data_IF_610336103906
#
_entry.id   IF_610336103906
#
_cell.length_a   1.000
_cell.length_b   1.000
_cell.length_c   1.000
_cell.angle_alpha   90.00
_cell.angle_beta   90.00
_cell.angle_gamma   90.00
#
_symmetry.space_group_name_H-M   'P 1'
#
loop_
_entity.id
_entity.type
_entity.pdbx_description
1 polymer ?
#
# COMPACT_ATOMS: atom_id res chain seq x y z
N UNK A 1 -0.38 -7.48 17.49
CA UNK A 1 0.62 -6.83 18.09
C UNK A 1 2.22 -6.59 17.69
N UNK A 2 2.79 -5.74 17.52
CA UNK A 2 4.12 -6.22 17.38
C UNK A 2 4.58 -5.24 18.33
N UNK A 3 6.75 -5.55 18.64
CA UNK A 3 7.05 -5.15 19.38
C UNK A 3 8.03 -3.88 19.23
N UNK A 4 7.22 -2.64 19.87
CA UNK A 4 8.13 -1.57 19.13
C UNK A 4 9.09 -0.87 20.49
N UNK A 5 10.23 -0.63 20.09
CA UNK A 5 11.16 0.24 21.35
C UNK A 5 10.81 -0.74 22.25
N UNK A 6 10.39 -1.92 22.95
CA UNK A 6 9.55 -2.77 24.42
C UNK A 6 8.63 -2.12 24.43
N UNK A 7 7.50 -1.49 23.74
CA UNK A 7 6.03 -1.64 24.28
C UNK A 7 5.62 -2.33 22.95
N UNK A 8 4.63 -2.80 23.34
CA UNK A 8 3.51 -4.02 22.49
C UNK A 8 2.64 -3.06 21.64
N UNK A 9 2.47 -2.58 20.72
CA UNK A 9 1.98 -1.50 19.89
C UNK A 9 1.07 -2.51 19.02
N UNK A 10 -0.49 -2.22 18.86
CA UNK A 10 -1.95 -2.39 17.94
C UNK A 10 -1.48 -2.00 16.48
N UNK A 11 -0.93 -2.20 15.66
CA UNK A 11 -0.66 -1.81 13.97
C UNK A 11 -2.40 -1.41 13.62
N UNK A 12 -2.51 -0.54 13.41
CA UNK A 12 -3.72 -0.40 12.59
C UNK A 12 -3.59 0.62 11.42
N UNK A 13 -3.83 -0.10 10.34
CA UNK A 13 -4.32 -0.10 8.83
C UNK A 13 -5.17 1.27 8.40
N UNK A 14 -4.43 2.01 7.93
CA UNK A 14 -5.42 3.01 7.54
C UNK A 14 -6.49 3.05 6.28
N UNK A 15 -5.77 2.25 5.49
CA UNK A 15 -5.99 1.76 4.09
C UNK A 15 -5.70 0.14 4.14
N UNK A 16 -6.84 -0.80 3.48
CA UNK A 16 -5.80 -2.53 3.36
C UNK A 16 -5.67 -2.23 1.69
N UNK A 17 -7.16 -1.65 0.93
CA UNK A 17 -7.05 -2.31 0.06
C UNK A 17 -5.46 -1.84 -0.88
N UNK A 18 -5.72 -2.19 -2.22
CA UNK A 18 -4.12 -1.39 -2.99
C UNK A 18 -5.25 -0.52 -3.72
N UNK A 19 -4.00 0.43 -4.21
CA UNK A 19 -4.15 1.75 -5.28
C UNK A 19 -4.61 1.10 -6.65
N UNK A 20 -5.15 0.81 -7.42
CA UNK A 20 -5.64 0.04 -8.49
C UNK A 20 -5.77 1.44 -9.40
N UNK A 21 -5.03 0.68 -10.52
CA UNK A 21 -5.08 2.25 -11.50
C UNK A 21 -6.74 2.06 -12.74
N UNK A 22 -6.92 3.45 -12.39
CA UNK A 22 -8.06 3.66 -13.15
C UNK A 22 -8.35 2.90 -14.68
N UNK A 23 -10.01 2.50 -14.48
CA UNK A 23 -9.92 1.35 -15.85
C UNK A 23 -9.10 0.20 -15.61
N UNK A 24 -8.76 -0.21 -14.91
CA UNK A 24 -8.02 -1.56 -14.99
C UNK A 24 -8.71 -2.95 -14.73
N UNK A 25 -10.20 -2.27 -14.05
CA UNK A 25 -11.10 -3.50 -14.49
C UNK A 25 -12.01 -3.82 -14.96
N UNK A 26 -11.72 -2.59 -15.95
CA UNK A 26 -12.67 -2.50 -17.49
C UNK A 26 -11.72 -3.45 -18.87
N UNK A 27 -10.12 -3.13 -18.70
CA UNK A 27 -9.62 -3.43 -19.57
C UNK A 27 -7.89 -4.31 -18.76
N UNK A 28 -7.33 -6.06 -20.15
CA UNK A 28 -6.82 -6.19 -19.06
C UNK A 28 -5.51 -5.92 -20.11
N UNK A 29 -5.42 -4.74 -20.73
CA UNK A 29 -4.15 -4.32 -20.89
C UNK A 29 -4.05 -3.29 -19.73
N UNK A 30 -4.22 -2.99 -18.74
CA UNK A 30 -4.02 -2.09 -18.10
C UNK A 30 -4.01 -2.72 -16.60
N UNK A 31 -2.22 -2.76 -16.58
CA UNK A 31 -2.07 -3.07 -15.42
C UNK A 31 -2.35 -2.68 -14.13
N UNK A 32 -3.19 -3.48 -12.97
CA UNK A 32 -3.63 -2.75 -11.51
C UNK A 32 -2.53 -2.09 -11.08
N UNK A 33 -2.06 -1.83 -11.32
CA UNK A 33 -0.42 -0.81 -10.38
C UNK A 33 -0.76 0.39 -10.45
N UNK A 34 -0.70 1.23 -9.41
CA UNK A 34 -0.80 2.42 -9.48
C UNK A 34 -0.51 3.28 -10.16
N UNK A 35 -0.98 4.22 -11.14
CA UNK A 35 -0.29 5.22 -11.71
C UNK A 35 -1.30 7.03 -11.33
N UNK A 36 -0.09 7.68 -11.48
CA UNK A 36 -1.03 9.49 -11.50
C UNK A 36 -1.61 9.85 -12.52
N UNK A 37 -2.85 10.18 -13.12
CA UNK A 37 -3.72 10.50 -13.99
C UNK A 37 -3.22 11.92 -14.39
N UNK A 38 -3.29 11.81 -15.57
CA UNK A 38 -2.66 13.35 -16.69
C UNK A 38 -4.05 13.96 -17.57
N UNK A 39 -4.69 13.29 -18.33
CA UNK A 39 -5.81 13.75 -18.78
C UNK A 39 -6.39 14.90 -18.02
N UNK A 40 -6.86 16.02 -18.62
CA UNK A 40 -7.60 17.03 -18.28
C UNK A 40 -8.98 16.46 -17.79
N UNK A 41 -9.87 15.54 -18.29
CA UNK A 41 -10.97 14.95 -18.14
C UNK A 41 -11.14 14.08 -17.37
N UNK A 42 -10.12 13.83 -16.92
CA UNK A 42 -9.81 12.11 -15.78
C UNK A 42 -10.40 13.00 -14.28
N UNK A 43 -11.27 12.22 -13.76
CA UNK A 43 -12.32 12.57 -12.69
C UNK A 43 -11.69 12.31 -11.43
N UNK A 44 -10.75 11.13 -11.98
CA UNK A 44 -9.79 10.68 -10.64
C UNK A 44 -8.59 11.99 -10.25
N UNK A 45 -8.08 12.87 -11.18
CA UNK A 45 -6.74 13.48 -10.99
C UNK A 45 -7.74 14.68 -10.56
N UNK A 46 -8.81 14.94 -10.81
CA UNK A 46 -10.23 16.11 -9.98
C UNK A 46 -10.40 15.54 -8.49
N UNK A 47 -10.29 14.21 -7.93
CA UNK A 47 -10.56 13.95 -6.64
C UNK A 47 -11.80 14.01 -6.54
N UNK A 48 -12.62 13.96 -7.71
CA UNK A 48 -14.19 13.51 -7.26
C UNK A 48 -14.78 12.80 -6.29
N UNK A 49 -15.95 13.25 -5.57
CA UNK A 49 -16.15 12.09 -4.65
C UNK A 49 -17.42 11.06 -5.43
N UNK A 50 -16.81 9.64 -4.36
CA UNK A 50 -17.62 8.73 -5.16
C UNK A 50 -16.28 7.49 -6.60
N UNK A 51 -15.66 8.55 -6.83
CA UNK A 51 -14.36 7.70 -7.70
C UNK A 51 -13.10 7.19 -6.60
N UNK A 52 -12.51 6.54 -7.46
CA UNK A 52 -11.03 5.85 -7.07
C UNK A 52 -10.38 6.68 -6.18
N UNK A 53 -10.02 6.95 -4.92
CA UNK A 53 -9.17 7.63 -4.31
C UNK A 53 -7.76 7.62 -4.62
N UNK A 54 -7.30 8.66 -4.92
CA UNK A 54 -5.63 8.72 -5.58
C UNK A 54 -4.93 8.20 -3.53
N UNK A 55 -3.63 7.87 -3.81
CA UNK A 55 -2.91 7.64 -3.05
C UNK A 55 -2.33 9.21 -2.28
N UNK A 56 -2.65 9.47 -1.05
CA UNK A 56 -2.40 10.63 -0.30
C UNK A 56 -0.54 10.76 -0.41
N UNK A 57 -0.51 12.31 -0.30
CA UNK A 57 0.90 12.78 -0.24
C UNK A 57 1.24 12.08 1.13
N UNK A 58 3.04 11.85 1.19
CA UNK A 58 3.52 10.96 2.71
C UNK A 58 3.14 11.46 3.94
N UNK A 59 2.19 12.25 4.29
CA UNK A 59 1.92 12.97 5.21
C UNK A 59 0.61 11.90 6.25
N UNK A 60 -0.14 11.42 5.09
CA UNK A 60 -1.45 10.85 5.30
C UNK A 60 -1.03 8.86 5.61
N UNK A 61 0.19 8.89 5.48
CA UNK A 61 0.76 7.34 5.23
C UNK A 61 0.24 6.86 6.78
N UNK A 62 1.05 5.06 6.78
CA UNK A 62 0.67 4.87 8.14
C UNK A 62 1.68 5.31 8.82
N UNK A 63 1.64 5.59 10.26
CA UNK A 63 2.52 6.17 11.58
C UNK A 63 4.33 5.63 10.95
N UNK A 64 5.19 6.86 10.82
CA UNK A 64 6.45 5.84 10.29
C UNK A 64 6.36 4.92 10.92
N UNK A 65 6.16 5.20 12.66
CA UNK A 65 6.67 3.40 13.71
C UNK A 65 6.09 2.16 12.76
N UNK A 66 4.68 1.98 12.36
CA UNK A 66 4.18 1.09 11.96
C UNK A 66 4.32 0.76 10.03
N UNK A 67 5.85 1.33 9.47
CA UNK A 67 5.60 1.11 8.57
C UNK A 67 7.05 0.30 8.19
N UNK A 68 7.79 -0.06 8.97
CA UNK A 68 9.01 -0.78 8.78
C UNK A 68 9.04 -2.39 9.64
N UNK A 69 7.31 -3.34 9.85
CA UNK A 69 7.74 -4.17 10.68
C UNK A 69 7.54 -5.55 9.50
N UNK A 70 8.40 -5.52 8.79
CA UNK A 70 8.54 -6.99 8.25
C UNK A 70 8.97 -8.10 9.47
N UNK A 71 7.61 -8.30 9.25
CA UNK A 71 7.81 -10.46 10.27
C UNK A 71 9.13 -11.00 9.64
N UNK A 72 10.26 -10.61 9.42
CA UNK A 72 11.65 -11.16 9.63
C UNK A 72 11.53 -12.65 10.20
N UNK A 73 10.59 -13.77 10.22
CA UNK A 73 11.26 -15.08 10.51
C UNK A 73 12.12 -14.85 9.22
N UNK A 74 13.66 -15.25 10.24
CA UNK A 74 14.60 -15.54 9.95
C UNK A 74 14.37 -17.23 8.71
N UNK A 75 14.47 -17.37 7.36
CA UNK A 75 14.35 -18.39 6.77
C UNK A 75 15.82 -18.94 6.75
N UNK A 76 16.32 -19.13 8.15
CA UNK A 76 17.62 -20.08 8.02
C UNK A 76 17.47 -21.24 7.50
N UNK A 77 17.58 -21.29 5.94
CA UNK A 77 17.73 -22.64 5.66
C UNK A 77 19.18 -23.13 6.43
N UNK A 78 18.91 -24.27 7.37
CA UNK A 78 20.22 -25.09 7.50
C UNK A 78 20.42 -25.63 6.64
N UNK A 79 21.02 -25.89 5.26
CA UNK A 79 21.69 -26.64 4.50
C UNK A 79 22.97 -26.80 4.74
N UNK A 80 23.32 -26.91 5.86
CA UNK A 80 24.48 -28.62 5.97
C UNK A 80 23.99 -29.70 6.37
N UNK A 81 24.20 -30.39 4.99
CA UNK A 81 23.97 -31.66 5.13
C UNK A 81 24.05 -31.84 3.57
N UNK A 82 25.40 -31.75 3.12
CA UNK A 82 26.22 -32.94 2.28
C UNK A 82 27.49 -32.44 1.55
#
# INVERSE_FOLDING_TARGET
MVTVSGTKVKIVKKKMSNFERHESERYHRLKPNWRKPKGIDNRVRWCFRGMRAMPPSVSDQTRERDSYFHVATKRFSSGILR
#
